data_IF_305814981785
#
_entry.id   IF_305814981785
#
_cell.length_a   1.000
_cell.length_b   1.000
_cell.length_c   1.000
_cell.angle_alpha   90.00
_cell.angle_beta   90.00
_cell.angle_gamma   90.00
#
_symmetry.space_group_name_H-M   'P 1'
#
loop_
_entity.id
_entity.type
_entity.pdbx_description
1 polymer ?
#
# COMPACT_ATOMS: atom_id res chain seq x y z
N UNK A 1 10.83 5.87 2.07
CA UNK A 1 10.90 6.29 0.54
C UNK A 1 12.05 7.37 0.22
N UNK A 2 12.18 8.10 1.65
CA UNK A 2 12.89 9.28 1.15
C UNK A 2 14.41 8.80 1.13
N UNK A 3 15.13 8.10 2.13
CA UNK A 3 16.37 7.75 1.92
C UNK A 3 16.39 6.89 0.78
N UNK A 4 15.43 6.14 0.62
CA UNK A 4 16.22 4.78 -0.09
C UNK A 4 16.00 6.22 -1.79
N UNK A 5 15.33 6.73 -1.88
CA UNK A 5 15.33 7.73 -2.97
C UNK A 5 16.16 8.30 -3.07
N UNK A 6 17.14 8.71 -2.25
CA UNK A 6 18.62 9.51 -2.06
C UNK A 6 19.81 8.62 -2.53
N UNK A 7 19.60 7.31 -1.81
CA UNK A 7 20.42 6.17 -2.33
C UNK A 7 20.73 5.92 -3.74
N UNK A 8 19.04 5.86 -4.69
CA UNK A 8 19.10 5.62 -6.17
C UNK A 8 19.61 6.80 -6.89
N UNK A 9 19.43 8.07 -6.30
CA UNK A 9 20.05 9.57 -6.65
C UNK A 9 21.47 9.35 -7.06
N UNK A 10 21.85 8.82 -5.74
CA UNK A 10 23.42 8.28 -5.56
C UNK A 10 24.18 7.34 -7.01
N UNK A 11 23.25 6.69 -7.87
CA UNK A 11 23.75 5.43 -8.73
C UNK A 11 23.52 4.42 -8.18
N UNK A 12 22.54 4.53 -6.58
CA UNK A 12 22.79 2.65 -6.24
C UNK A 12 21.10 2.28 -7.02
N UNK A 13 21.44 1.86 -7.76
CA UNK A 13 20.25 1.18 -8.98
C UNK A 13 20.34 -0.03 -8.69
N UNK A 14 20.65 -0.75 -7.75
CA UNK A 14 20.15 -2.35 -7.12
C UNK A 14 19.70 -2.27 -6.31
N UNK A 15 19.44 -3.78 -5.36
CA UNK A 15 19.17 -3.70 -4.25
C UNK A 15 18.90 -4.98 -3.83
N UNK A 16 19.40 -5.69 -3.32
CA UNK A 16 19.55 -7.03 -2.10
C UNK A 16 18.15 -6.47 -1.72
N UNK A 17 16.77 -7.15 -2.03
CA UNK A 17 15.81 -7.25 -1.38
C UNK A 17 15.45 -8.24 -0.82
N UNK A 18 15.33 -8.40 0.83
CA UNK A 18 15.62 -9.47 1.73
C UNK A 18 14.01 -9.68 2.76
N UNK A 19 13.01 -10.58 2.86
CA UNK A 19 11.87 -10.67 3.17
C UNK A 19 12.46 -12.02 3.98
N UNK A 20 12.28 -11.47 5.59
CA UNK A 20 12.28 -12.83 6.60
C UNK A 20 11.19 -13.77 6.30
N UNK A 21 11.81 -14.93 6.47
CA UNK A 21 10.06 -16.24 6.30
C UNK A 21 9.54 -16.00 7.99
N UNK A 22 8.78 -15.63 7.86
CA UNK A 22 7.42 -15.90 9.05
C UNK A 22 7.91 -15.48 10.52
N UNK A 23 8.85 -14.07 10.16
CA UNK A 23 9.66 -13.54 11.38
C UNK A 23 9.07 -13.22 12.33
N UNK A 24 7.80 -12.65 12.75
CA UNK A 24 7.20 -13.03 14.08
C UNK A 24 7.60 -14.58 14.57
N UNK A 25 7.11 -15.33 13.80
CA UNK A 25 7.05 -16.53 14.78
C UNK A 25 8.32 -17.58 14.97
N UNK A 26 9.45 -16.44 14.44
CA UNK A 26 11.16 -17.32 14.53
C UNK A 26 11.69 -16.27 15.48
N UNK A 27 11.20 -15.32 15.83
CA UNK A 27 12.31 -14.91 17.16
C UNK A 27 12.33 -15.30 18.35
N UNK A 28 13.42 -15.75 18.78
CA UNK A 28 14.16 -16.31 19.72
C UNK A 28 14.28 -15.97 21.05
N UNK A 29 13.38 -16.39 21.93
CA UNK A 29 12.94 -15.40 23.43
C UNK A 29 14.16 -15.27 23.74
N UNK A 30 15.41 -16.07 23.99
CA UNK A 30 16.60 -15.73 24.97
C UNK A 30 17.44 -14.94 24.18
N UNK A 31 17.56 -14.82 23.10
CA UNK A 31 17.80 -14.10 22.38
C UNK A 31 16.99 -12.61 22.69
N UNK A 32 16.03 -12.22 22.42
CA UNK A 32 15.70 -10.94 22.64
C UNK A 32 15.39 -10.63 23.36
N UNK A 33 15.54 -11.83 24.87
CA UNK A 33 15.70 -11.45 26.74
C UNK A 33 16.73 -10.61 26.63
N UNK A 34 17.90 -11.31 25.96
CA UNK A 34 19.30 -11.08 25.99
C UNK A 34 19.12 -9.14 26.08
N UNK A 35 18.99 -8.87 24.32
CA UNK A 35 19.09 -7.78 24.34
C UNK A 35 17.99 -6.56 24.90
N UNK A 36 16.68 -7.29 25.78
CA UNK A 36 16.48 -6.19 26.34
C UNK A 36 16.94 -6.18 27.55
N UNK A 37 17.64 -7.08 28.20
CA UNK A 37 18.28 -6.88 29.56
C UNK A 37 19.58 -6.27 29.63
N UNK A 38 19.98 -5.87 28.28
CA UNK A 38 21.32 -4.64 27.87
C UNK A 38 20.66 -3.49 28.45
N UNK A 39 18.81 -2.85 28.13
CA UNK A 39 18.50 -1.71 27.90
C UNK A 39 17.46 -1.44 29.39
N UNK A 40 17.18 -2.37 29.93
CA UNK A 40 15.80 -2.77 30.95
C UNK A 40 16.37 -3.35 31.88
N UNK A 41 16.74 -2.46 33.38
CA UNK A 41 17.43 -3.11 34.25
C UNK A 41 16.30 -3.66 35.21
N UNK A 42 14.77 -3.26 34.95
CA UNK A 42 13.89 -3.61 36.28
C UNK A 42 13.28 -5.27 35.83
N UNK A 43 13.43 -5.98 36.52
CA UNK A 43 13.36 -7.20 36.52
C UNK A 43 11.93 -7.22 36.47
N UNK A 44 11.06 -6.82 37.15
CA UNK A 44 9.78 -7.01 36.71
C UNK A 44 9.04 -6.69 35.38
N UNK A 45 9.51 -5.57 35.06
CA UNK A 45 8.74 -5.73 33.37
C UNK A 45 9.79 -6.18 32.41
N UNK A 46 11.04 -6.89 32.91
CA UNK A 46 11.76 -8.17 32.36
C UNK A 46 11.00 -10.04 32.82
N UNK A 47 10.33 -10.04 33.26
CA UNK A 47 9.54 -10.88 33.71
C UNK A 47 8.17 -11.11 33.44
N UNK A 48 7.50 -9.40 33.08
CA UNK A 48 6.26 -9.38 32.14
C UNK A 48 6.39 -9.42 30.70
N UNK A 49 7.92 -8.77 29.93
CA UNK A 49 7.45 -9.41 28.53
C UNK A 49 7.96 -10.75 28.55
N UNK A 50 8.60 -11.72 29.47
CA UNK A 50 9.06 -12.81 29.41
C UNK A 50 7.45 -13.94 29.35
N UNK A 51 6.38 -13.49 30.20
CA UNK A 51 5.52 -13.99 30.14
C UNK A 51 4.59 -13.82 28.98
N UNK A 52 4.41 -12.64 28.51
CA UNK A 52 3.65 -12.32 27.93
C UNK A 52 4.62 -12.98 26.70
N UNK A 53 5.54 -13.30 25.95
CA UNK A 53 6.35 -13.72 25.19
C UNK A 53 5.89 -15.55 24.88
N UNK A 54 5.66 -16.02 26.00
CA UNK A 54 5.19 -17.63 26.42
C UNK A 54 3.92 -17.65 26.32
N UNK A 55 2.86 -16.57 26.51
CA UNK A 55 1.70 -16.82 26.48
C UNK A 55 1.11 -17.80 25.47
N UNK A 56 0.51 -18.84 25.78
CA UNK A 56 -0.45 -19.54 24.96
C UNK A 56 -0.92 -18.99 24.21
N UNK A 57 -1.34 -19.27 22.79
CA UNK A 57 -2.07 -18.90 21.87
C UNK A 57 -3.52 -19.94 21.72
N UNK A 58 -4.57 -19.75 21.56
CA UNK A 58 -5.55 -20.39 21.08
C UNK A 58 -5.50 -20.17 19.39
N UNK A 59 -5.75 -21.28 18.58
CA UNK A 59 -5.56 -21.45 17.58
C UNK A 59 -7.30 -21.36 16.78
N UNK A 60 -7.92 -21.58 17.89
CA UNK A 60 -9.58 -21.14 17.89
C UNK A 60 -10.06 -22.80 18.30
N UNK A 61 -9.40 -23.70 17.99
CA UNK A 61 -9.94 -25.08 18.43
C UNK A 61 -10.11 -25.24 20.11
N UNK A 62 -9.72 -24.71 20.68
CA UNK A 62 -9.61 -24.65 22.30
C UNK A 62 -8.50 -25.06 22.50
N UNK A 63 -7.44 -25.20 21.90
CA UNK A 63 -5.71 -25.70 21.91
C UNK A 63 -4.83 -24.76 22.47
N UNK A 64 -4.24 -25.16 23.32
CA UNK A 64 -3.48 -23.63 24.17
C UNK A 64 -1.90 -24.17 24.02
N UNK A 65 -1.36 -23.52 23.05
CA UNK A 65 0.05 -23.79 22.42
C UNK A 65 1.46 -23.02 23.14
N UNK A 66 1.93 -23.34 24.10
CA UNK A 66 3.12 -22.80 24.35
C UNK A 66 4.41 -22.61 23.37
N UNK A 67 4.31 -21.18 23.15
CA UNK A 67 5.46 -20.81 22.47
C UNK A 67 6.62 -20.86 23.12
N UNK A 68 7.69 -21.61 22.65
CA UNK A 68 9.35 -21.45 22.77
C UNK A 68 9.84 -20.44 21.99
N UNK A 69 9.01 -19.82 20.62
CA UNK A 69 9.95 -18.62 19.72
C UNK A 69 8.60 -17.73 19.55
N UNK A 70 8.60 -16.84 18.90
CA UNK A 70 8.14 -15.56 17.91
C UNK A 70 7.50 -14.99 19.31
N UNK A 71 6.42 -14.22 18.61
CA UNK A 71 5.75 -12.71 19.38
C UNK A 71 4.26 -13.33 18.80
N UNK A 72 3.75 -12.91 19.67
CA UNK A 72 1.87 -13.09 19.44
C UNK A 72 1.35 -12.14 18.48
N UNK A 73 1.03 -12.55 16.91
CA UNK A 73 0.77 -12.03 16.10
C UNK A 73 -0.50 -10.50 16.18
N UNK A 74 -0.60 -9.66 16.07
CA UNK A 74 -1.54 -8.47 16.47
C UNK A 74 -1.62 -7.91 17.81
N UNK A 75 -0.68 -8.35 18.50
CA UNK A 75 -0.21 -7.86 19.99
C UNK A 75 0.24 -6.47 19.87
N UNK A 76 -0.11 -5.38 20.54
CA UNK A 76 0.46 -4.11 20.47
C UNK A 76 1.80 -4.16 21.30
N UNK A 77 2.44 -5.31 21.56
CA UNK A 77 4.02 -5.41 21.86
C UNK A 77 5.11 -5.33 20.92
N UNK A 78 4.46 -7.14 20.43
CA UNK A 78 4.97 -7.46 19.77
C UNK A 78 5.85 -6.48 18.07
N UNK A 79 5.12 -5.64 17.78
CA UNK A 79 5.99 -4.89 16.45
C UNK A 79 7.06 -3.94 17.38
N UNK A 80 7.49 -3.57 18.41
CA UNK A 80 8.14 -2.94 19.25
C UNK A 80 9.69 -4.03 19.30
N UNK A 81 9.21 -5.21 19.86
CA UNK A 81 10.02 -6.66 20.05
C UNK A 81 10.54 -6.41 19.31
N UNK A 82 9.71 -7.05 17.98
CA UNK A 82 10.16 -7.05 16.68
C UNK A 82 10.94 -6.21 15.99
N UNK A 83 11.03 -5.22 16.38
CA UNK A 83 12.24 -3.96 15.88
C UNK A 83 13.18 -3.88 17.19
N UNK A 84 13.28 -3.93 18.54
CA UNK A 84 14.42 -4.12 19.05
C UNK A 84 15.58 -5.39 18.48
N UNK A 85 14.59 -6.78 18.30
CA UNK A 85 15.49 -7.87 17.88
C UNK A 85 16.47 -7.15 16.61
N UNK A 86 15.44 -6.76 15.21
CA UNK A 86 16.35 -6.48 14.59
C UNK A 86 17.49 -5.23 14.02
N UNK A 87 17.30 -4.04 15.40
CA UNK A 87 18.07 -3.50 15.77
C UNK A 87 20.00 -3.89 15.48
N UNK A 88 19.90 -4.92 15.98
CA UNK A 88 20.66 -5.61 15.73
C UNK A 88 21.92 -5.57 14.70
N UNK A 89 20.72 -6.29 13.73
CA UNK A 89 20.78 -6.21 12.03
C UNK A 89 20.98 -4.80 11.11
N UNK A 90 20.56 -3.99 12.20
CA UNK A 90 20.56 -2.51 11.54
C UNK A 90 21.81 -1.78 12.36
N UNK A 91 22.55 -1.67 12.93
CA UNK A 91 23.62 -1.67 13.59
C UNK A 91 25.19 -2.26 12.83
N UNK A 92 24.62 -3.66 12.21
CA UNK A 92 25.66 -4.52 11.37
C UNK A 92 25.78 -3.09 10.21
N UNK A 93 24.70 -3.18 9.66
CA UNK A 93 24.42 -2.60 8.21
C UNK A 93 24.65 -1.22 8.52
N UNK A 94 24.68 -0.40 9.31
CA UNK A 94 25.91 0.67 9.30
C UNK A 94 27.27 0.74 9.76
N UNK A 95 27.35 -0.50 10.83
CA UNK A 95 28.91 -0.84 10.54
C UNK A 95 29.77 -1.20 9.66
N UNK A 96 29.30 -1.47 8.57
CA UNK A 96 29.54 -1.93 7.30
C UNK A 96 29.25 -0.90 6.19
N UNK A 97 28.96 0.04 6.55
CA UNK A 97 29.04 1.35 6.15
C UNK A 97 27.60 1.11 4.61
N UNK A 98 26.84 0.00 4.56
CA UNK A 98 25.81 0.17 3.39
C UNK A 98 24.41 0.82 3.56
N UNK A 99 24.54 1.61 2.35
CA UNK A 99 22.92 2.21 2.34
C UNK A 99 21.83 1.41 1.88
N UNK A 100 20.99 1.32 2.96
CA UNK A 100 19.52 0.66 3.50
C UNK A 100 18.40 1.13 4.27
N UNK A 101 17.45 0.54 3.72
CA UNK A 101 16.21 1.04 4.26
C UNK A 101 15.76 -0.19 4.97
N UNK A 102 14.91 -0.57 6.32
CA UNK A 102 14.48 -1.44 6.97
C UNK A 102 12.63 -0.32 7.27
N UNK A 103 11.86 -1.61 7.38
CA UNK A 103 10.69 -1.29 7.72
C UNK A 103 10.07 -2.65 7.79
N UNK A 104 9.80 -3.25 9.08
CA UNK A 104 9.18 -4.08 10.03
C UNK A 104 10.71 -5.30 9.61
N UNK A 105 10.31 -5.87 8.88
CA UNK A 105 10.75 -7.00 8.45
C UNK A 105 11.18 -6.82 6.79
N UNK A 106 10.93 -6.36 6.26
CA UNK A 106 11.29 -5.85 4.82
C UNK A 106 12.16 -4.90 4.62
N UNK A 107 13.79 -5.95 3.94
CA UNK A 107 15.04 -5.11 4.28
C UNK A 107 15.34 -5.16 2.72
N UNK A 108 15.62 -3.64 2.50
CA UNK A 108 16.35 -3.25 1.26
C UNK A 108 17.61 -2.76 1.76
N UNK A 109 18.63 -3.61 0.81
CA UNK A 109 20.28 -2.42 0.67
C UNK A 109 20.40 -1.85 -0.55
N UNK A 110 21.04 -1.03 -0.64
CA UNK A 110 21.41 -0.14 -1.98
C UNK A 110 22.61 -0.71 -2.35
N UNK A 111 22.99 -1.04 -3.41
CA UNK A 111 24.60 -0.92 -4.01
C UNK A 111 24.31 -0.09 -5.17
N UNK A 112 25.50 -0.34 -6.31
CA UNK A 112 25.91 0.05 -7.54
C UNK A 112 25.59 -1.14 -8.60
N UNK A 113 25.53 -2.08 -8.00
CA UNK A 113 25.72 -3.67 -9.04
C UNK A 113 24.85 -4.74 -8.37
N UNK A 114 25.12 -5.92 -9.91
CA UNK A 114 23.61 -6.91 -9.19
C UNK A 114 25.15 -7.89 -8.76
N UNK A 115 26.29 -7.95 -8.75
CA UNK A 115 27.19 -8.52 -8.28
C UNK A 115 27.42 -8.16 -6.84
N UNK A 116 27.38 -6.84 -6.75
CA UNK A 116 27.19 -6.54 -5.06
C UNK A 116 25.90 -6.71 -4.40
N UNK A 117 24.88 -6.55 -5.01
CA UNK A 117 23.73 -7.26 -4.95
C UNK A 117 23.89 -8.60 -4.01
N UNK A 118 24.08 -9.35 -4.82
CA UNK A 118 24.09 -10.91 -5.05
C UNK A 118 24.78 -11.00 -3.65
N UNK A 119 26.33 -10.49 -3.35
CA UNK A 119 27.30 -10.89 -2.48
C UNK A 119 26.79 -9.70 -1.04
N UNK A 120 26.34 -9.41 -1.37
CA UNK A 120 25.27 -8.38 0.47
C UNK A 120 24.41 -9.73 0.25
N UNK A 121 23.33 -10.37 -0.11
CA UNK A 121 22.07 -10.53 -0.28
C UNK A 121 22.63 -11.92 0.55
N UNK A 122 23.79 -12.94 0.08
CA UNK A 122 24.22 -14.09 0.21
C UNK A 122 25.30 -13.86 2.08
N UNK A 123 26.04 -12.85 1.83
CA UNK A 123 26.67 -12.36 3.34
C UNK A 123 25.80 -12.40 4.54
N UNK A 124 24.50 -11.57 4.18
CA UNK A 124 23.40 -11.32 5.25
C UNK A 124 22.39 -12.11 5.79
N UNK A 125 22.16 -13.26 4.39
CA UNK A 125 21.53 -14.57 4.82
C UNK A 125 22.11 -15.17 5.81
N UNK A 126 23.46 -15.48 5.64
CA UNK A 126 24.17 -16.11 6.80
C UNK A 126 24.23 -15.76 7.85
N UNK A 127 24.27 -14.31 7.59
CA UNK A 127 24.60 -13.56 8.91
C UNK A 127 23.20 -13.53 10.15
N UNK A 128 22.46 -13.47 9.33
CA UNK A 128 21.08 -13.51 9.82
C UNK A 128 20.84 -14.78 10.73
N UNK A 129 20.92 -15.71 9.78
CA UNK A 129 21.11 -17.51 10.31
C UNK A 129 21.77 -17.91 11.76
N UNK A 130 22.65 -16.99 11.35
CA UNK A 130 24.23 -17.16 13.02
C UNK A 130 23.93 -16.23 13.74
N UNK A 131 23.50 -14.96 13.73
CA UNK A 131 23.03 -13.82 15.03
C UNK A 131 22.35 -13.93 15.52
N UNK A 132 21.05 -14.38 14.42
CA UNK A 132 19.79 -13.82 14.77
C UNK A 132 18.81 -15.09 14.78
N UNK A 133 19.39 -16.15 14.17
CA UNK A 133 18.79 -17.41 14.01
C UNK A 133 17.19 -17.08 13.36
N UNK A 134 17.44 -16.33 12.43
CA UNK A 134 16.49 -16.29 10.88
C UNK A 134 16.93 -16.24 9.95
N UNK A 135 15.38 -17.00 9.53
CA UNK A 135 15.93 -17.89 7.79
C UNK A 135 14.90 -16.42 7.24
N UNK A 136 15.92 -16.47 6.12
CA UNK A 136 15.44 -15.85 4.80
C UNK A 136 14.36 -16.50 3.48
N UNK A 137 13.19 -15.91 3.51
CA UNK A 137 12.79 -16.10 2.16
C UNK A 137 13.44 -16.08 0.80
N UNK A 138 13.99 -17.35 0.18
CA UNK A 138 14.79 -17.55 -0.55
C UNK A 138 13.37 -17.19 -2.27
N UNK A 139 12.61 -17.64 -2.20
CA UNK A 139 11.40 -17.39 -3.05
C UNK A 139 10.99 -16.03 -3.65
N UNK A 140 10.92 -15.00 -2.21
CA UNK A 140 10.72 -13.50 -2.32
C UNK A 140 11.75 -12.78 -2.05
N UNK A 141 13.07 -13.22 -2.03
CA UNK A 141 14.30 -12.30 -1.69
C UNK A 141 15.09 -12.30 -2.87
N UNK A 142 16.20 -11.25 -3.42
CA UNK A 142 16.95 -11.63 -4.61
C UNK A 142 17.84 -10.19 -4.85
N UNK A 143 18.54 -10.27 -5.67
CA UNK A 143 19.34 -9.42 -6.35
C UNK A 143 18.77 -8.86 -7.20
N UNK A 144 18.24 -7.40 -7.65
CA UNK A 144 17.35 -6.91 -8.55
C UNK A 144 17.68 -5.18 -8.73
N UNK A 145 16.88 -4.79 -9.89
CA UNK A 145 16.99 -3.64 -9.88
C UNK A 145 15.69 -2.70 -9.08
N UNK A 146 16.33 -1.76 -8.85
CA UNK A 146 15.17 -0.40 -8.29
C UNK A 146 13.67 -0.48 -8.74
N UNK A 147 14.19 -0.53 -10.03
CA UNK A 147 12.39 -0.14 -10.61
C UNK A 147 11.89 -1.36 -10.47
N UNK A 148 12.26 -3.04 -10.52
CA UNK A 148 11.67 -4.35 -10.64
C UNK A 148 11.40 -4.31 -9.16
N UNK A 149 11.71 -3.30 -8.54
CA UNK A 149 11.00 -3.94 -6.88
C UNK A 149 9.77 -3.28 -6.22
N UNK A 150 9.47 -3.20 -5.10
CA UNK A 150 8.28 -2.36 -4.96
C UNK A 150 8.72 -2.08 -2.92
N UNK A 151 8.95 -1.31 -2.73
CA UNK A 151 9.38 -0.56 -1.14
C UNK A 151 8.43 0.23 -0.93
N UNK A 152 7.76 -0.53 0.19
CA UNK A 152 6.30 0.19 0.60
C UNK A 152 5.08 0.70 -0.56
N UNK A 153 4.99 -0.35 -1.55
CA UNK A 153 4.23 0.28 -2.79
C UNK A 153 4.32 1.22 -3.24
N UNK A 154 5.44 1.48 -3.29
CA UNK A 154 5.94 2.57 -4.37
C UNK A 154 7.85 2.24 -5.11
N UNK A 155 7.59 2.56 -7.00
CA UNK A 155 8.68 2.05 -7.34
C UNK A 155 10.03 3.08 -7.58
N UNK A 156 10.81 2.92 -7.72
CA UNK A 156 11.96 3.74 -7.68
C UNK A 156 12.95 3.62 -8.45
N UNK A 157 13.06 4.80 -9.59
CA UNK A 157 13.53 4.40 -10.56
C UNK A 157 14.79 5.19 -11.22
N UNK A 158 15.72 5.38 -12.25
CA UNK A 158 16.92 5.83 -12.26
C UNK A 158 17.02 7.58 -11.78
N UNK A 159 17.39 8.02 -11.20
CA UNK A 159 17.70 9.54 -10.85
C UNK A 159 16.63 10.15 -10.23
N UNK A 160 16.30 8.87 -8.85
CA UNK A 160 15.53 8.64 -7.68
C UNK A 160 14.21 9.69 -7.75
N UNK A 161 13.26 8.88 -9.11
CA UNK A 161 12.05 9.20 -8.98
C UNK A 161 11.54 8.32 -8.87
N UNK A 162 10.17 8.69 -7.71
CA UNK A 162 9.33 7.57 -7.39
C UNK A 162 7.81 7.49 -8.01
N UNK A 163 7.45 6.13 -8.68
CA UNK A 163 6.12 6.19 -8.48
C UNK A 163 5.66 5.05 -7.78
N UNK A 164 4.40 5.24 -8.05
CA UNK A 164 3.57 4.20 -7.40
C UNK A 164 3.83 3.14 -7.95
N UNK A 165 3.54 1.73 -7.18
CA UNK A 165 3.98 0.56 -7.79
C UNK A 165 2.64 -0.20 -8.56
N UNK A 166 3.41 -1.03 -9.50
CA UNK A 166 1.71 -1.07 -10.37
C UNK A 166 0.93 -2.27 -9.38
N UNK A 167 1.43 -3.01 -8.48
CA UNK A 167 -0.22 -3.48 -7.57
C UNK A 167 -0.64 -2.75 -6.86
N UNK A 168 -0.07 -1.48 -6.46
CA UNK A 168 -0.41 -0.07 -5.30
C UNK A 168 -1.85 0.70 -6.62
N UNK A 169 -1.24 0.92 -8.08
CA UNK A 169 -2.26 1.16 -9.16
C UNK A 169 -3.11 -0.03 -9.23
N UNK A 170 -2.86 -1.00 -9.22
CA UNK A 170 -4.00 -1.93 -9.99
C UNK A 170 -5.31 -2.55 -8.05
N UNK A 171 -4.67 -2.34 -7.21
CA UNK A 171 -5.30 -2.79 -5.99
C UNK A 171 -6.37 -0.67 -5.80
N UNK A 172 -5.83 0.05 -6.77
CA UNK A 172 -6.67 1.63 -6.03
C UNK A 172 -7.96 1.07 -7.67
N UNK A 173 -7.53 1.06 -8.86
CA UNK A 173 -8.43 0.46 -10.03
C UNK A 173 -10.11 -0.29 -9.23
N UNK A 174 -9.45 -1.38 -8.64
CA UNK A 174 -10.09 -2.31 -8.01
C UNK A 174 -11.26 -1.80 -6.92
N UNK A 175 -10.46 -1.06 -5.90
CA UNK A 175 -11.71 -0.12 -5.38
C UNK A 175 -12.10 1.33 -5.84
N UNK A 176 -11.70 1.62 -6.73
CA UNK A 176 -12.37 2.26 -7.94
C UNK A 176 -13.64 1.72 -8.16
N UNK A 177 -13.67 0.09 -9.04
CA UNK A 177 -13.89 -0.54 -9.63
C UNK A 177 -15.43 -0.83 -8.31
N UNK A 178 -15.05 -1.63 -7.11
CA UNK A 178 -16.21 -1.70 -6.35
C UNK A 178 -17.08 -0.22 -5.37
N UNK A 179 -16.25 0.54 -5.57
CA UNK A 179 -16.76 2.22 -4.75
C UNK A 179 -18.16 2.66 -5.88
N UNK A 180 -17.68 2.80 -7.32
CA UNK A 180 -18.62 3.47 -8.21
C UNK A 180 -19.34 1.86 -8.81
N UNK A 181 -19.24 0.50 -8.19
CA UNK A 181 -20.74 -0.17 -8.41
C UNK A 181 -22.47 0.31 -8.09
N UNK A 182 -22.85 0.31 -9.12
CA UNK A 182 -24.12 0.85 -8.85
C UNK A 182 -25.39 0.14 -8.08
N UNK A 183 -24.97 -1.02 -7.94
CA UNK A 183 -25.28 -1.93 -7.08
C UNK A 183 -25.63 -1.84 -5.36
N UNK A 184 -24.85 -1.26 -5.53
CA UNK A 184 -24.84 -0.51 -3.50
C UNK A 184 -25.58 0.33 -3.10
N UNK A 185 -26.42 -0.39 -2.32
CA UNK A 185 -27.47 0.93 -1.82
C UNK A 185 -27.29 1.77 -0.70
N UNK A 186 -26.42 3.12 -1.40
CA UNK A 186 -25.64 3.54 -1.01
C UNK A 186 -26.54 5.34 -1.48
N UNK A 187 -26.84 6.14 -0.73
CA UNK A 187 -27.50 7.72 -1.07
C UNK A 187 -26.32 7.89 -1.49
N UNK A 188 -26.43 9.25 -2.76
CA UNK A 188 -25.45 9.95 -3.22
C UNK A 188 -24.38 11.16 -2.45
N UNK A 189 -24.62 10.92 -1.03
CA UNK A 189 -24.18 11.90 0.22
C UNK A 189 -23.11 10.69 0.78
N UNK A 190 -23.32 9.45 0.81
CA UNK A 190 -22.48 8.42 1.50
C UNK A 190 -21.55 7.72 0.41
N UNK A 191 -21.86 7.75 -0.69
CA UNK A 191 -21.18 7.88 -1.94
C UNK A 191 -20.16 8.59 -2.58
N UNK A 192 -20.28 9.98 -1.48
CA UNK A 192 -19.63 11.24 -1.64
C UNK A 192 -18.55 11.21 -0.97
N UNK A 193 -18.85 10.34 0.81
CA UNK A 193 -18.40 10.62 1.49
C UNK A 193 -17.13 9.27 1.46
N UNK A 194 -17.39 8.20 1.04
CA UNK A 194 -16.80 7.24 1.13
C UNK A 194 -15.62 7.40 -0.20
N UNK A 195 -15.94 7.93 -0.84
CA UNK A 195 -14.92 8.33 -2.29
C UNK A 195 -14.11 9.72 -1.44
N UNK A 196 -14.32 10.40 -0.78
CA UNK A 196 -13.43 11.64 -0.83
C UNK A 196 -12.31 10.73 0.41
N UNK A 197 -13.14 10.11 1.78
CA UNK A 197 -12.38 9.23 2.28
C UNK A 197 -11.25 8.74 1.79
N UNK A 198 -11.93 7.78 0.89
CA UNK A 198 -10.53 6.84 0.13
C UNK A 198 -9.65 7.30 -1.25
N UNK A 199 -10.24 8.60 -1.51
CA UNK A 199 -9.15 9.03 -2.56
C UNK A 199 -8.20 9.79 -1.84
N UNK A 200 -8.77 10.70 -0.97
CA UNK A 200 -8.15 11.86 0.09
C UNK A 200 -6.61 11.20 1.09
N UNK A 201 -6.97 9.78 1.34
CA UNK A 201 -6.56 8.83 2.28
C UNK A 201 -5.37 8.37 1.15
N UNK A 202 -5.45 7.67 -0.25
CA UNK A 202 -4.80 7.31 -1.04
C UNK A 202 -3.52 8.22 -1.59
N UNK A 203 -4.27 9.40 -1.77
CA UNK A 203 -3.48 10.61 -2.35
C UNK A 203 -2.22 11.61 -1.64
N UNK A 204 -2.73 11.28 -0.22
CA UNK A 204 -2.15 11.76 0.96
C UNK A 204 -0.68 10.51 1.31
N UNK A 205 -1.03 9.33 0.92
CA UNK A 205 0.45 8.49 1.23
C UNK A 205 0.71 8.37 -0.29
N UNK A 206 0.18 8.11 -1.57
CA UNK A 206 0.90 8.06 -2.86
C UNK A 206 0.96 9.56 -3.41
N UNK A 207 0.84 10.35 -3.02
CA UNK A 207 0.94 11.68 -3.57
C UNK A 207 2.36 12.35 -2.87
N UNK A 208 3.10 11.62 -2.13
CA UNK A 208 4.84 11.43 -2.39
C UNK A 208 5.33 11.39 -3.63
N UNK A 209 4.98 10.22 -4.74
CA UNK A 209 5.36 10.00 -5.73
C UNK A 209 5.52 11.29 -6.41
N UNK A 210 6.87 11.87 -7.10
CA UNK A 210 7.11 12.52 -7.95
C UNK A 210 6.52 11.80 -9.57
N UNK A 211 6.73 11.18 -9.60
CA UNK A 211 6.25 10.62 -11.40
C UNK A 211 4.84 9.67 -10.85
N UNK A 212 4.18 10.92 -11.26
CA UNK A 212 2.80 10.12 -11.40
C UNK A 212 2.00 10.38 -12.34
N UNK A 213 2.80 10.34 -13.54
CA UNK A 213 1.86 10.37 -15.43
C UNK A 213 0.86 8.99 -15.02
N UNK A 214 0.68 8.18 -14.53
CA UNK A 214 -0.12 6.72 -15.05
C UNK A 214 -1.42 7.29 -14.23
N UNK A 215 -1.03 7.77 -13.14
CA UNK A 215 -1.86 8.57 -12.12
C UNK A 215 -3.00 9.57 -12.27
N UNK A 216 -2.70 10.14 -13.11
CA UNK A 216 -2.89 11.05 -13.71
C UNK A 216 -3.79 10.61 -14.82
N UNK A 217 -3.41 9.69 -15.85
CA UNK A 217 -4.14 9.33 -16.73
C UNK A 217 -5.27 8.82 -16.52
N UNK A 218 -5.87 7.99 -14.86
CA UNK A 218 -6.55 7.40 -14.55
C UNK A 218 -7.87 8.64 -14.03
N UNK A 219 -7.54 9.65 -14.09
CA UNK A 219 -8.69 10.76 -14.08
C UNK A 219 -9.90 10.31 -14.80
N UNK A 220 -9.76 10.49 -16.11
CA UNK A 220 -10.72 9.65 -17.05
C UNK A 220 -11.37 8.57 -17.34
N UNK A 221 -10.72 7.33 -16.35
CA UNK A 221 -11.23 6.24 -16.70
C UNK A 221 -11.99 6.13 -15.29
N UNK A 222 -11.58 7.17 -14.09
CA UNK A 222 -12.47 7.04 -13.01
C UNK A 222 -13.85 8.22 -13.08
N UNK A 223 -13.96 8.78 -13.57
CA UNK A 223 -14.64 9.77 -14.29
C UNK A 223 -15.81 9.12 -14.77
N UNK A 224 -15.39 8.09 -15.78
CA UNK A 224 -15.99 6.97 -16.61
C UNK A 224 -17.30 6.24 -16.05
N UNK A 225 -16.25 5.64 -14.75
CA UNK A 225 -17.15 4.91 -13.61
C UNK A 225 -18.10 6.14 -12.87
N UNK A 226 -17.67 6.61 -12.45
CA UNK A 226 -18.55 7.59 -11.82
C UNK A 226 -20.21 7.76 -13.04
N UNK A 227 -19.80 8.13 -13.96
CA UNK A 227 -20.90 8.34 -14.77
C UNK A 227 -21.38 7.29 -15.47
N UNK A 228 -20.93 5.81 -15.56
CA UNK A 228 -21.58 4.82 -15.56
C UNK A 228 -22.87 4.02 -14.32
N UNK A 229 -22.05 4.54 -13.17
CA UNK A 229 -22.65 4.25 -11.98
C UNK A 229 -24.04 5.25 -11.50
N UNK A 230 -23.85 6.76 -12.04
CA UNK A 230 -24.49 7.67 -11.94
C UNK A 230 -26.04 7.18 -12.99
N UNK A 231 -25.58 6.76 -14.55
CA UNK A 231 -26.16 6.30 -15.39
C UNK A 231 -27.55 4.96 -15.10
N UNK A 232 -27.01 4.28 -13.88
CA UNK A 232 -27.38 2.89 -14.16
C UNK A 232 -28.28 3.36 -12.73
N UNK A 233 -27.57 3.83 -12.00
CA UNK A 233 -28.73 4.24 -10.39
C UNK A 233 -29.58 5.06 -10.70
N UNK A 234 -29.93 5.62 -12.19
CA UNK A 234 -31.11 6.89 -12.48
C UNK A 234 -32.07 5.71 -12.87
N UNK A 235 -31.74 4.20 -13.12
CA UNK A 235 -33.03 2.87 -13.35
C UNK A 235 -33.53 3.14 -14.85
N UNK A 236 -34.43 4.01 -14.72
CA UNK A 236 -35.23 4.03 -15.79
C UNK A 236 -34.89 5.18 -17.15
N UNK A 237 -35.74 5.24 -17.63
CA UNK A 237 -35.96 6.71 -18.50
C UNK A 237 -36.28 7.65 -17.80
N UNK A 238 -37.66 7.49 -17.38
CA UNK A 238 -37.84 8.84 -16.15
C UNK A 238 -36.84 9.49 -15.59
N UNK A 239 -36.41 8.65 -14.73
CA UNK A 239 -35.38 8.82 -13.72
C UNK A 239 -33.96 9.69 -14.58
N UNK A 240 -33.74 8.59 -15.77
CA UNK A 240 -32.58 9.37 -16.33
C UNK A 240 -33.11 10.85 -17.07
N UNK A 241 -34.06 11.35 -17.41
CA UNK A 241 -34.69 12.43 -18.09
C UNK A 241 -34.83 13.37 -17.34
N UNK A 242 -35.40 13.23 -15.90
CA UNK A 242 -35.29 13.88 -14.35
C UNK A 242 -33.82 14.28 -14.14
N UNK A 243 -32.17 13.47 -13.76
CA UNK A 243 -31.62 13.40 -13.45
C UNK A 243 -31.15 14.51 -14.96
N UNK A 244 -30.90 14.32 -15.72
CA UNK A 244 -30.09 14.60 -16.85
C UNK A 244 -30.88 16.54 -16.88
N UNK A 245 -32.20 16.77 -17.12
CA UNK A 245 -32.48 18.06 -16.76
C UNK A 245 -32.40 18.96 -15.70
N UNK A 246 -32.31 17.88 -14.22
CA UNK A 246 -31.52 18.57 -13.09
C UNK A 246 -30.07 19.10 -13.52
N UNK A 247 -29.75 18.31 -14.01
CA UNK A 247 -28.07 18.56 -14.57
C UNK A 247 -27.93 19.68 -15.62
N UNK A 248 -29.26 20.49 -15.77
CA UNK A 248 -29.43 21.20 -16.99
C UNK A 248 -28.76 20.98 -18.11
N UNK A 249 -29.67 19.22 -19.06
CA UNK A 249 -29.72 19.49 -20.22
C UNK A 249 -31.05 19.58 -20.90
N UNK A 250 -30.45 20.28 -21.58
CA UNK A 250 -32.50 20.94 -22.33
C UNK A 250 -32.69 20.41 -24.26
N UNK A 251 -33.66 20.33 -24.40
CA UNK A 251 -34.47 20.10 -25.92
C UNK A 251 -34.19 18.22 -25.99
N UNK A 252 -33.83 18.62 -27.45
CA UNK A 252 -33.56 17.19 -28.12
C UNK A 252 -32.83 16.35 -27.69
N UNK A 253 -31.69 16.81 -26.49
CA UNK A 253 -30.27 16.14 -25.79
C UNK A 253 -30.78 15.39 -24.88
N UNK A 254 -32.22 15.60 -24.40
CA UNK A 254 -32.73 14.86 -23.58
C UNK A 254 -33.41 13.76 -23.59
N UNK A 255 -33.94 12.85 -25.33
CA UNK A 255 -34.35 11.56 -25.80
C UNK A 255 -33.04 10.97 -25.54
N UNK A 256 -31.90 11.31 -24.81
CA UNK A 256 -31.07 10.28 -24.98
C UNK A 256 -31.53 9.74 -23.31
N UNK A 257 -32.49 9.98 -22.47
CA UNK A 257 -32.41 9.81 -21.47
C UNK A 257 -33.30 8.05 -21.90
N UNK A 258 -34.16 7.92 -23.29
CA UNK A 258 -34.66 6.70 -23.65
C UNK A 258 -33.52 5.47 -24.20
N UNK A 259 -32.10 5.99 -24.01
CA UNK A 259 -31.25 5.05 -25.03
C UNK A 259 -31.01 3.92 -24.48
N UNK A 260 -30.77 2.60 -24.99
CA UNK A 260 -30.80 1.38 -24.21
C UNK A 260 -29.44 0.83 -24.77
N UNK A 261 -28.75 1.51 -24.67
CA UNK A 261 -27.17 1.05 -25.19
C UNK A 261 -26.94 0.76 -23.77
N UNK A 262 -25.62 -0.26 -23.21
CA UNK A 262 -25.17 -0.39 -22.24
C UNK A 262 -24.67 0.97 -21.41
N UNK A 263 -24.35 1.16 -19.97
CA UNK A 263 -24.19 2.05 -19.41
C UNK A 263 -22.46 2.42 -19.33
N UNK A 264 -21.75 1.55 -19.70
CA UNK A 264 -20.26 1.59 -20.16
C UNK A 264 -20.47 2.81 -21.51
N UNK A 265 -21.09 2.13 -22.19
CA UNK A 265 -21.34 3.11 -23.63
C UNK A 265 -21.73 4.50 -23.58
N UNK A 266 -22.64 4.39 -22.72
CA UNK A 266 -23.18 5.63 -21.87
C UNK A 266 -22.47 6.75 -21.44
N UNK A 267 -21.50 6.11 -20.70
CA UNK A 267 -20.70 7.16 -19.64
C UNK A 267 -19.59 7.80 -20.73
N UNK A 268 -19.19 7.39 -22.24
CA UNK A 268 -18.38 8.05 -22.63
C UNK A 268 -19.82 9.20 -23.96
N UNK A 269 -20.74 8.96 -23.83
CA UNK A 269 -21.54 9.87 -24.44
C UNK A 269 -21.76 11.16 -24.43
N UNK A 270 -21.96 12.03 -25.09
CA UNK A 270 -21.70 13.11 -25.16
C UNK A 270 -22.24 14.14 -24.29
N UNK A 271 -23.74 13.82 -24.43
CA UNK A 271 -24.78 14.85 -23.58
C UNK A 271 -24.64 14.09 -21.93
N UNK A 272 -24.36 12.84 -21.84
CA UNK A 272 -23.81 12.52 -20.57
C UNK A 272 -22.79 13.05 -19.73
N UNK A 273 -21.34 12.94 -20.58
CA UNK A 273 -19.98 13.43 -20.52
C UNK A 273 -20.47 14.91 -20.10
N UNK A 274 -21.31 16.05 -20.71
CA UNK A 274 -21.69 17.15 -20.34
C UNK A 274 -22.08 17.53 -19.25
N UNK A 275 -23.32 16.84 -18.97
CA UNK A 275 -23.96 16.76 -17.99
C UNK A 275 -23.31 16.70 -16.15
N UNK A 276 -22.15 15.22 -16.84
CA UNK A 276 -21.44 15.08 -15.56
C UNK A 276 -20.09 15.22 -15.85
N UNK A 277 -19.81 17.11 -16.49
CA UNK A 277 -18.65 17.29 -16.57
C UNK A 277 -17.67 16.79 -15.10
N UNK A 278 -16.14 17.48 -15.61
CA UNK A 278 -15.22 18.18 -14.36
C UNK A 278 -16.31 18.64 -13.53
N UNK A 279 -16.24 19.85 -13.75
CA UNK A 279 -16.80 21.16 -13.43
C UNK A 279 -18.10 20.67 -12.12
N UNK A 280 -19.09 19.60 -13.04
CA UNK A 280 -20.94 19.43 -12.09
C UNK A 280 -19.56 18.12 -11.06
N UNK A 281 -19.07 16.97 -11.39
CA UNK A 281 -18.37 16.22 -10.19
C UNK A 281 -18.12 17.06 -8.99
N UNK A 282 -16.96 17.63 -9.36
CA UNK A 282 -15.94 18.40 -8.49
C UNK A 282 -17.37 19.65 -7.45
N UNK A 283 -18.07 20.14 -8.08
CA UNK A 283 -19.44 20.71 -7.20
C UNK A 283 -19.81 19.87 -6.45
N UNK A 284 -20.68 18.45 -6.91
CA UNK A 284 -20.48 17.51 -6.24
C UNK A 284 -20.01 17.02 -4.97
N UNK A 285 -18.76 17.74 -5.05
CA UNK A 285 -17.89 16.81 -3.87
C UNK A 285 -16.76 15.42 -4.81
N UNK A 286 -17.18 15.02 -6.13
CA UNK A 286 -16.73 13.88 -6.40
C UNK A 286 -15.16 14.43 -7.22
N UNK A 287 -14.84 14.56 -6.36
CA UNK A 287 -13.16 15.58 -6.71
C UNK A 287 -12.10 14.44 -7.06
N UNK A 288 -10.60 14.71 -7.95
CA UNK A 288 -9.47 14.00 -7.49
C UNK A 288 -8.57 15.34 -7.02
N UNK A 289 -7.67 14.34 -5.72
CA UNK A 289 -6.93 15.39 -5.23
C UNK A 289 -5.65 15.96 -6.41
N UNK A 290 -5.57 14.64 -6.98
CA UNK A 290 -4.14 15.29 -7.75
C UNK A 290 -4.72 16.39 -9.35
N UNK A 291 -5.64 16.64 -9.61
CA UNK A 291 -5.89 17.11 -10.40
C UNK A 291 -6.49 18.71 -10.17
N UNK A 292 -6.50 18.47 -8.98
CA UNK A 292 -6.68 20.20 -8.15
C UNK A 292 -5.70 20.25 -7.96
N UNK A 293 -4.05 19.89 -8.14
CA UNK A 293 -2.98 20.15 -7.33
C UNK A 293 -1.82 20.78 -8.42
N UNK A 294 -2.86 20.87 -9.91
CA UNK A 294 -2.19 21.46 -10.60
C UNK A 294 -2.57 22.76 -11.25
#
# INVERSE_FOLDING_TARGET
VTAARGYVAEGKEWVADIDLASFFDQVNHDRLMHLLGQRISDKRIMKLIGRYLRAPMDEGDGRHIRRSRGTPQGGPLSPLLANLYLDVLDRELEQRGLSFVRYADDIAVFVASERAAERVLERLTRWLHTHLDLEVNAAKSGARRTEETALLGFRLHPGGHVSPAPKAIERFKDRVRALWDARQSLTSQQLREQWQRYVTGWWNYFGYANWCREVHALAGWIRRHMRKCFWLRWHDRHGRFNALRRLGVRGHALGVAGCRRGAWFMARHIVVNQALRTATLNRHGFTLPWVLAG
#
